data_IF_327265033978
#
_entry.id   IF_327265033978
#
_cell.length_a   1.000
_cell.length_b   1.000
_cell.length_c   1.000
_cell.angle_alpha   90.00
_cell.angle_beta   90.00
_cell.angle_gamma   90.00
#
_symmetry.space_group_name_H-M   'P 1'
#
loop_
_entity.id
_entity.type
_entity.pdbx_description
1 polymer ?
#
# COMPACT_ATOMS: atom_id res chain seq x y z
N UNK A 1 -31.14 -0.13 -2.01
CA UNK A 1 -29.84 -0.95 -2.32
C UNK A 1 -28.83 -1.50 -1.57
N UNK A 2 -28.52 -2.59 -2.24
CA UNK A 2 -28.00 -3.75 -1.44
C UNK A 2 -26.21 -2.99 -1.12
N UNK A 3 -26.04 -3.27 0.08
CA UNK A 3 -23.95 -3.14 0.34
C UNK A 3 -23.53 -3.21 -0.81
N UNK A 4 -22.81 -2.49 -0.94
CA UNK A 4 -21.84 -2.87 -2.22
C UNK A 4 -20.27 -3.89 -1.63
N UNK A 5 -20.13 -5.01 -2.12
CA UNK A 5 -19.06 -5.71 -1.18
C UNK A 5 -17.64 -4.68 -0.78
N UNK A 6 -17.26 -4.26 -1.73
CA UNK A 6 -16.42 -3.14 -0.93
C UNK A 6 -17.00 -2.49 0.31
N UNK A 7 -17.99 -1.76 0.88
CA UNK A 7 -18.27 -1.05 1.44
C UNK A 7 -18.37 -2.11 3.01
N UNK A 8 -18.54 -3.45 2.54
CA UNK A 8 -18.77 -4.49 3.60
C UNK A 8 -17.23 -4.96 3.97
N UNK A 9 -16.20 -5.08 3.06
CA UNK A 9 -14.77 -5.09 3.65
C UNK A 9 -14.11 -4.07 4.57
N UNK A 10 -14.69 -2.93 3.97
CA UNK A 10 -14.64 -1.83 4.66
C UNK A 10 -14.29 -1.42 6.45
N UNK A 11 -15.87 -2.40 6.64
CA UNK A 11 -16.77 -1.88 8.20
C UNK A 11 -16.13 -3.24 8.23
N UNK A 12 -15.66 -4.20 8.08
CA UNK A 12 -14.84 -5.33 8.85
C UNK A 12 -13.86 -5.08 9.10
N UNK A 13 -12.89 -4.03 7.94
CA UNK A 13 -11.14 -3.91 8.87
C UNK A 13 -10.98 -2.52 9.61
N UNK A 14 -12.41 -1.77 9.61
CA UNK A 14 -12.46 -0.93 10.32
C UNK A 14 -11.98 -0.66 11.27
N UNK A 15 -11.97 -1.55 12.16
CA UNK A 15 -11.05 -1.54 14.09
C UNK A 15 -9.59 -1.47 13.89
N UNK A 16 -8.96 -2.00 12.75
CA UNK A 16 -7.88 -2.24 12.59
C UNK A 16 -7.04 -0.82 11.77
N UNK A 17 -7.96 -0.45 10.92
CA UNK A 17 -7.67 0.83 10.25
C UNK A 17 -7.82 1.99 11.63
N UNK A 18 -8.60 1.96 11.98
CA UNK A 18 -8.80 2.97 13.02
C UNK A 18 -7.78 2.88 14.35
N UNK A 19 -7.10 1.66 14.51
CA UNK A 19 -5.87 1.09 15.20
C UNK A 19 -4.39 1.61 14.50
N UNK A 20 -4.38 1.67 12.86
CA UNK A 20 -3.11 1.94 12.50
C UNK A 20 -3.24 3.67 12.74
N UNK A 21 -4.57 4.29 12.32
CA UNK A 21 -4.46 5.91 12.23
C UNK A 21 -4.12 6.36 13.68
N UNK A 22 -4.85 5.24 15.01
CA UNK A 22 -3.94 6.08 15.97
C UNK A 22 -2.52 5.36 17.00
N UNK A 23 -1.99 4.64 16.01
CA UNK A 23 -0.60 4.35 16.22
C UNK A 23 0.46 5.69 16.42
N UNK A 24 1.16 5.08 17.64
CA UNK A 24 2.08 6.35 17.56
C UNK A 24 3.10 6.40 16.13
N UNK A 25 3.20 5.76 15.64
CA UNK A 25 4.49 5.97 14.64
C UNK A 25 3.50 6.86 13.33
N UNK A 26 1.83 6.46 13.36
CA UNK A 26 1.10 7.31 11.89
C UNK A 26 1.03 8.48 12.64
N UNK A 27 0.56 8.70 13.89
CA UNK A 27 0.09 9.94 14.68
C UNK A 27 2.04 11.06 14.75
N UNK A 28 2.94 9.92 15.18
CA UNK A 28 4.06 10.99 15.10
C UNK A 28 4.57 11.57 14.01
N UNK A 29 4.05 10.63 12.43
CA UNK A 29 4.30 11.15 11.26
C UNK A 29 3.69 12.78 11.02
N UNK A 30 2.47 12.56 11.33
CA UNK A 30 1.34 13.72 11.21
C UNK A 30 1.60 14.97 11.98
N UNK A 31 1.96 14.93 13.37
CA UNK A 31 2.31 15.68 14.30
C UNK A 31 4.04 16.32 14.43
N UNK A 32 5.26 15.56 13.56
CA UNK A 32 6.15 15.72 13.39
C UNK A 32 6.82 15.40 14.42
N UNK A 33 6.71 14.47 15.30
CA UNK A 33 7.34 13.95 16.88
C UNK A 33 7.92 12.74 16.63
N UNK A 34 7.92 12.07 15.51
CA UNK A 34 8.54 10.90 15.26
C UNK A 34 10.21 11.04 15.00
N UNK A 35 10.43 10.08 15.78
CA UNK A 35 12.01 10.23 15.75
C UNK A 35 12.17 10.00 14.55
N UNK A 36 13.31 10.30 13.86
CA UNK A 36 13.94 10.14 12.11
C UNK A 36 14.76 8.94 12.45
N UNK A 37 15.31 8.02 13.50
CA UNK A 37 16.08 7.09 13.04
C UNK A 37 14.94 5.86 13.31
N UNK A 38 13.77 5.55 13.28
CA UNK A 38 12.58 5.68 13.30
C UNK A 38 12.10 5.52 11.86
N UNK A 39 11.43 6.73 11.58
CA UNK A 39 11.18 6.70 10.46
C UNK A 39 12.22 6.09 8.96
N UNK A 40 13.62 6.35 8.98
CA UNK A 40 14.63 5.69 8.36
C UNK A 40 14.51 4.33 8.20
N UNK A 41 14.38 3.76 9.72
CA UNK A 41 13.88 2.25 9.71
C UNK A 41 12.86 2.05 8.95
N UNK A 42 11.70 2.48 9.13
CA UNK A 42 10.54 2.31 8.16
C UNK A 42 11.03 2.06 6.74
N UNK A 43 11.44 3.55 5.96
CA UNK A 43 11.91 3.50 4.83
C UNK A 43 12.73 2.23 3.94
N UNK A 44 13.42 1.86 4.94
CA UNK A 44 14.63 0.83 4.91
C UNK A 44 13.53 -0.54 4.39
N UNK A 45 12.49 -0.65 5.33
CA UNK A 45 11.73 -1.89 5.39
C UNK A 45 10.80 -1.83 4.38
N UNK A 46 10.28 -0.33 4.18
CA UNK A 46 9.22 0.17 2.76
C UNK A 46 10.04 -0.58 1.60
N UNK A 47 10.94 0.05 1.52
CA UNK A 47 11.56 -0.47 0.04
C UNK A 47 11.42 -2.13 -0.06
N UNK A 48 12.01 -3.10 0.59
CA UNK A 48 12.11 -4.24 0.86
C UNK A 48 10.69 -5.03 0.82
N UNK A 49 9.49 -4.57 1.07
CA UNK A 49 8.12 -4.78 0.72
C UNK A 49 7.69 -4.14 -0.19
N UNK A 50 8.44 -3.08 -0.79
CA UNK A 50 7.59 -2.56 -2.49
C UNK A 50 7.98 -3.51 -3.10
N UNK A 51 9.60 -4.31 -3.46
CA UNK A 51 10.33 -5.20 -4.21
C UNK A 51 8.80 -6.58 -4.06
N UNK A 52 8.17 -7.37 -3.04
CA UNK A 52 7.45 -8.37 -3.27
C UNK A 52 6.18 -7.49 -3.45
N UNK A 53 5.73 -6.40 -3.15
CA UNK A 53 4.34 -5.80 -3.47
C UNK A 53 4.50 -5.81 -5.42
N UNK A 54 5.65 -5.42 -5.37
CA UNK A 54 5.48 -5.15 -7.81
C UNK A 54 5.48 -6.57 -8.09
N UNK A 55 5.98 -7.63 -7.51
CA UNK A 55 5.72 -8.76 -7.66
C UNK A 55 4.47 -9.28 -7.86
N UNK A 56 3.72 -9.30 -6.52
CA UNK A 56 2.47 -9.42 -6.41
C UNK A 56 1.41 -8.48 -7.77
N UNK A 57 1.80 -7.21 -7.77
CA UNK A 57 1.10 -6.72 -9.02
C UNK A 57 1.51 -7.34 -10.51
N UNK A 58 2.48 -7.55 -10.44
CA UNK A 58 3.03 -8.77 -11.73
C UNK A 58 2.18 -9.81 -11.39
N UNK A 59 1.97 -10.30 -10.59
CA UNK A 59 1.12 -11.99 -10.66
C UNK A 59 -0.35 -11.43 -11.51
N UNK A 60 -1.06 -10.30 -10.30
CA UNK A 60 -2.21 -9.76 -11.14
C UNK A 60 -2.36 -9.37 -12.51
N UNK A 61 -1.15 -8.86 -13.38
CA UNK A 61 -1.06 -8.97 -14.37
C UNK A 61 -1.38 -10.43 -15.33
N UNK A 62 -0.68 -11.04 -14.76
CA UNK A 62 -1.02 -12.57 -15.23
C UNK A 62 -1.97 -13.33 -14.98
N UNK A 63 -2.88 -12.99 -14.05
CA UNK A 63 -3.95 -13.56 -13.71
C UNK A 63 -5.50 -12.42 -13.86
N UNK A 64 -4.96 -11.24 -14.67
CA UNK A 64 -6.10 -10.34 -14.77
C UNK A 64 -6.84 -10.84 -15.74
N UNK A 65 -8.45 -10.97 -15.46
CA UNK A 65 -9.14 -11.49 -16.36
C UNK A 65 -10.01 -10.94 -17.11
N UNK A 66 -9.62 -9.34 -18.02
CA UNK A 66 -9.71 -8.99 -19.39
C UNK A 66 -8.15 -7.66 -19.49
N UNK A 67 -8.05 -7.26 -20.61
CA UNK A 67 -7.20 -6.25 -21.19
C UNK A 67 -7.40 -4.87 -20.28
N UNK A 68 -8.31 -4.74 -19.73
CA UNK A 68 -8.20 -3.25 -19.07
C UNK A 68 -7.49 -3.71 -17.61
N UNK A 69 -8.11 -4.47 -17.04
CA UNK A 69 -7.67 -5.06 -15.94
C UNK A 69 -6.23 -5.47 -16.21
N UNK A 70 -5.54 -5.78 -16.37
CA UNK A 70 -4.28 -6.47 -17.11
C UNK A 70 -3.31 -4.62 -17.37
N UNK A 71 -3.71 -4.46 -17.87
CA UNK A 71 -2.96 -2.66 -18.35
C UNK A 71 -2.44 -2.00 -17.02
N UNK A 72 -3.84 -1.98 -16.56
CA UNK A 72 -4.02 -1.56 -15.17
C UNK A 72 -3.34 -1.62 -14.07
N UNK A 73 -3.16 -3.23 -13.93
CA UNK A 73 -2.23 -3.79 -12.89
C UNK A 73 -0.45 -3.45 -13.74
N UNK A 74 -0.50 -3.32 -14.84
CA UNK A 74 0.75 -3.56 -15.34
C UNK A 74 1.27 -1.50 -15.10
N UNK A 75 0.53 -1.17 -15.12
CA UNK A 75 1.10 0.68 -14.73
C UNK A 75 1.47 0.49 -13.54
N UNK A 76 0.28 -0.13 -12.58
CA UNK A 76 1.21 -0.14 -11.31
C UNK A 76 2.27 -1.05 -10.95
N UNK A 77 2.60 -1.60 -11.78
CA UNK A 77 3.88 -2.32 -11.74
C UNK A 77 5.04 -1.69 -12.11
N UNK A 78 4.38 -0.73 -13.14
CA UNK A 78 5.69 0.61 -13.81
C UNK A 78 5.86 1.55 -12.46
N UNK A 79 4.49 2.11 -11.97
CA UNK A 79 4.77 3.22 -10.78
C UNK A 79 5.16 2.61 -9.73
N UNK A 80 5.78 1.68 -9.18
CA UNK A 80 5.94 0.84 -8.05
C UNK A 80 7.69 1.03 -8.57
N UNK A 81 8.01 0.22 -9.56
CA UNK A 81 9.33 0.03 -9.70
C UNK A 81 10.20 1.12 -10.27
N UNK A 82 9.49 2.28 -10.81
CA UNK A 82 10.23 3.23 -11.96
C UNK A 82 9.81 4.75 -11.35
N UNK A 83 8.97 4.90 -10.12
CA UNK A 83 8.35 6.02 -9.34
C UNK A 83 8.92 5.94 -7.68
N UNK A 84 7.88 4.41 -7.46
CA UNK A 84 7.88 4.49 -5.64
C UNK A 84 9.57 4.07 -5.21
N UNK A 85 9.67 3.71 -6.18
CA UNK A 85 11.14 2.67 -5.60
C UNK A 85 12.53 4.00 -5.39
N UNK A 86 12.39 4.63 -6.83
CA UNK A 86 13.42 5.79 -6.58
C UNK A 86 13.10 7.09 -5.78
N UNK A 87 12.07 7.05 -4.73
CA UNK A 87 11.83 8.20 -3.62
C UNK A 87 12.45 7.40 -2.56
N UNK A 88 12.91 6.11 -2.34
CA UNK A 88 13.37 5.40 -0.84
C UNK A 88 15.30 5.54 -1.31
#
# INVERSE_FOLDING_TARGET
>A
MSERFTDRLYRLARPVWEAQHGHPFVQGIGDGSLDIEKFKFWVRQDYLFLIDYARLLALAVARAPDLDSMRRFADLVHSTLNVEMDLH
#
